data_IF_724748846104
#
_entry.id   IF_724748846104
#
_cell.length_a   1.000
_cell.length_b   1.000
_cell.length_c   1.000
_cell.angle_alpha   90.00
_cell.angle_beta   90.00
_cell.angle_gamma   90.00
#
_symmetry.space_group_name_H-M   'P 1'
#
loop_
_entity.id
_entity.type
_entity.pdbx_description
1 polymer ?
#
# COMPACT_ATOMS: atom_id res chain seq x y z
N UNK A 1 -25.76 6.32 7.19
CA UNK A 1 -25.25 7.00 5.99
C UNK A 1 -24.41 8.56 7.16
N UNK A 2 -22.99 8.03 7.23
CA UNK A 2 -22.04 8.86 7.74
C UNK A 2 -21.19 9.53 7.31
N UNK A 3 -21.50 11.08 6.66
CA UNK A 3 -20.97 11.62 5.58
C UNK A 3 -19.43 11.75 6.66
N UNK A 4 -18.04 11.19 6.06
CA UNK A 4 -16.98 11.44 6.24
C UNK A 4 -16.79 12.70 5.90
N UNK A 5 -16.38 13.30 7.59
CA UNK A 5 -16.04 14.68 7.24
C UNK A 5 -14.56 15.22 6.16
N UNK A 6 -15.88 15.61 5.13
CA UNK A 6 -14.76 15.91 4.06
C UNK A 6 -13.93 16.98 3.57
N UNK A 7 -14.21 17.79 5.35
CA UNK A 7 -13.63 18.59 5.29
C UNK A 7 -11.92 19.01 6.02
N UNK A 8 -11.20 18.30 6.44
CA UNK A 8 -10.31 17.55 7.37
C UNK A 8 -8.89 17.58 6.53
N UNK A 9 -9.28 17.38 4.81
CA UNK A 9 -8.20 17.31 3.96
C UNK A 9 -8.29 17.60 2.88
N UNK A 10 -6.89 17.89 2.41
CA UNK A 10 -7.11 18.07 0.82
C UNK A 10 -6.23 17.20 0.00
N UNK A 11 -6.77 16.83 -1.27
CA UNK A 11 -6.46 15.89 -2.33
C UNK A 11 -5.80 16.57 -3.24
N UNK A 12 -4.59 15.95 -3.96
CA UNK A 12 -4.08 16.42 -4.68
C UNK A 12 -2.95 15.69 -5.83
N UNK A 13 -2.75 15.72 -6.93
CA UNK A 13 -1.64 15.23 -7.46
C UNK A 13 -0.62 15.64 -6.71
N UNK A 14 0.75 15.19 -6.18
CA UNK A 14 1.77 15.51 -5.78
C UNK A 14 2.53 16.67 -6.54
N UNK A 15 2.86 17.46 -5.99
CA UNK A 15 4.02 18.80 -6.95
C UNK A 15 5.44 18.20 -6.30
N UNK A 16 6.61 18.60 -6.75
CA UNK A 16 7.88 18.35 -6.69
C UNK A 16 8.44 18.83 -4.89
N UNK A 17 7.44 19.89 -4.66
CA UNK A 17 7.85 20.42 -3.17
C UNK A 17 6.94 19.56 -2.10
N UNK A 18 6.62 18.62 -2.72
CA UNK A 18 6.13 17.46 -1.46
C UNK A 18 7.24 16.13 -1.28
N UNK A 19 8.08 16.14 -2.23
CA UNK A 19 8.90 14.92 -2.36
C UNK A 19 9.49 14.96 -1.01
N UNK A 20 10.16 15.72 -0.20
CA UNK A 20 11.00 15.68 1.28
C UNK A 20 10.07 15.30 2.62
N UNK A 21 8.68 15.57 2.15
CA UNK A 21 7.64 15.52 2.87
C UNK A 21 7.25 13.91 2.90
N UNK A 22 7.19 13.58 1.92
CA UNK A 22 7.01 12.07 1.26
C UNK A 22 8.22 11.23 1.59
N UNK A 23 9.01 11.56 1.55
CA UNK A 23 10.24 10.73 1.95
C UNK A 23 10.62 10.76 4.01
N UNK A 24 9.66 11.78 4.55
CA UNK A 24 9.91 11.90 5.59
C UNK A 24 8.95 11.37 6.18
N UNK A 25 7.80 10.56 5.99
CA UNK A 25 6.54 10.18 6.85
C UNK A 25 7.08 8.91 7.22
N UNK A 26 6.40 8.87 8.34
CA UNK A 26 6.86 7.71 9.27
C UNK A 26 5.53 6.51 9.07
N UNK A 27 5.98 5.51 7.98
CA UNK A 27 5.43 4.27 7.50
C UNK A 27 5.24 3.17 8.67
N UNK A 28 6.35 3.34 9.78
CA UNK A 28 6.29 2.25 10.83
C UNK A 28 4.52 1.85 10.91
N UNK A 29 4.25 0.62 12.10
CA UNK A 29 3.28 0.09 12.23
C UNK A 29 3.61 -0.44 13.53
N UNK A 30 2.87 -1.13 14.37
CA UNK A 30 3.03 -2.18 15.41
C UNK A 30 1.48 -3.33 14.73
N UNK A 31 1.74 -4.07 15.23
CA UNK A 31 0.97 -5.41 14.96
C UNK A 31 0.87 -6.30 16.24
N UNK A 32 -0.25 -7.13 16.46
CA UNK A 32 -0.28 -8.26 17.43
C UNK A 32 -0.37 -9.74 16.69
N UNK A 33 -0.65 -9.35 15.48
CA UNK A 33 -1.02 -10.55 14.28
C UNK A 33 -0.26 -10.24 13.10
N UNK A 34 0.47 -11.66 12.69
CA UNK A 34 1.22 -11.62 11.29
C UNK A 34 0.35 -13.02 10.48
N UNK A 35 0.28 -12.92 9.41
CA UNK A 35 -0.02 -13.71 8.22
C UNK A 35 1.28 -14.88 8.37
N UNK A 36 1.33 -15.71 8.82
CA UNK A 36 1.89 -17.32 8.49
C UNK A 36 1.83 -18.06 6.92
N UNK A 37 2.84 -18.17 6.34
CA UNK A 37 2.46 -18.53 4.65
C UNK A 37 3.37 -19.77 5.14
N UNK A 38 2.23 -21.08 4.83
CA UNK A 38 2.47 -22.55 4.75
C UNK A 38 3.24 -23.20 3.78
N UNK A 39 4.18 -23.53 3.25
CA UNK A 39 4.33 -24.46 1.62
C UNK A 39 3.96 -25.79 2.34
N UNK A 40 3.25 -26.78 1.50
CA UNK A 40 3.31 -27.95 1.53
C UNK A 40 3.35 -28.49 -0.02
N UNK A 41 2.43 -29.86 0.05
CA UNK A 41 3.18 -30.72 -1.54
C UNK A 41 1.84 -30.21 -2.28
N UNK A 42 0.82 -30.17 -1.77
CA UNK A 42 -0.36 -29.75 -2.32
C UNK A 42 -0.86 -27.99 -2.68
N UNK A 43 0.40 -26.93 -2.40
CA UNK A 43 0.65 -25.85 -2.83
C UNK A 43 0.46 -24.51 -1.51
N UNK A 44 0.08 -23.60 -1.40
CA UNK A 44 0.34 -22.95 0.17
C UNK A 44 -1.26 -22.62 0.81
N UNK A 45 -0.87 -22.25 2.02
CA UNK A 45 -2.00 -22.12 3.33
C UNK A 45 -1.04 -20.67 3.62
N UNK A 46 -2.40 -19.77 3.93
CA UNK A 46 -1.98 -18.73 4.57
C UNK A 46 -3.05 -18.50 5.58
N UNK A 47 -2.44 -18.37 7.15
CA UNK A 47 -3.26 -18.37 8.18
C UNK A 47 -2.97 -16.73 9.17
N UNK A 48 -3.88 -15.97 9.48
CA UNK A 48 -3.46 -15.20 10.75
C UNK A 48 -3.14 -15.60 11.80
N UNK A 49 -2.08 -15.58 12.88
CA UNK A 49 -1.61 -15.88 13.63
C UNK A 49 -0.95 -14.96 15.01
N UNK A 50 -1.51 -14.77 16.32
CA UNK A 50 -0.46 -13.82 16.79
C UNK A 50 0.56 -13.99 17.12
N UNK A 51 0.83 -12.72 17.79
CA UNK A 51 2.38 -12.10 17.80
C UNK A 51 2.09 -11.59 19.48
N UNK A 52 3.18 -12.32 20.22
CA UNK A 52 3.52 -11.74 21.69
C UNK A 52 5.28 -11.82 21.94
N UNK A 53 5.78 -10.51 22.14
CA UNK A 53 5.19 -9.41 22.20
C UNK A 53 5.05 -9.07 21.02
N UNK A 54 4.08 -7.74 20.78
CA UNK A 54 3.55 -7.11 19.56
C UNK A 54 4.74 -6.93 18.69
N UNK A 55 4.63 -6.90 17.27
CA UNK A 55 5.91 -7.10 16.41
C UNK A 55 5.61 -5.10 16.27
N UNK A 56 6.70 -4.55 16.31
CA UNK A 56 6.96 -3.12 15.72
C UNK A 56 7.74 -3.35 14.24
N UNK A 57 7.77 -3.11 13.04
CA UNK A 57 7.83 -3.07 11.80
C UNK A 57 8.51 -1.18 11.39
N UNK A 58 9.37 -0.94 10.78
CA UNK A 58 10.22 -0.10 10.49
C UNK A 58 10.15 -0.17 9.35
N UNK A 59 10.20 0.18 8.53
CA UNK A 59 10.43 0.08 7.00
C UNK A 59 11.94 0.53 6.32
N UNK A 60 12.94 -0.26 6.01
CA UNK A 60 14.21 0.46 5.81
C UNK A 60 14.04 1.54 4.56
N UNK A 61 14.78 2.80 5.09
CA UNK A 61 14.84 3.79 3.81
C UNK A 61 16.30 3.40 2.98
N UNK A 62 15.68 2.70 1.78
CA UNK A 62 17.04 1.35 0.85
C UNK A 62 17.15 2.24 -0.43
N UNK A 63 16.13 3.67 -0.59
CA UNK A 63 16.63 4.61 -1.60
C UNK A 63 16.06 3.62 -2.82
N UNK A 64 16.01 1.73 -3.11
CA UNK A 64 15.62 1.33 -4.37
C UNK A 64 14.51 1.28 -4.59
N UNK A 65 13.42 2.19 -4.78
CA UNK A 65 12.51 1.72 -5.69
C UNK A 65 13.60 1.93 -7.50
N UNK A 66 13.32 1.18 -8.00
CA UNK A 66 14.38 1.12 -9.28
C UNK A 66 13.50 1.90 -10.25
N UNK A 67 13.92 3.17 -11.07
CA UNK A 67 13.59 3.69 -11.44
C UNK A 67 13.70 2.91 -12.82
N UNK A 68 13.98 1.61 -12.86
CA UNK A 68 14.05 0.49 -13.69
C UNK A 68 12.65 -0.03 -14.09
N UNK A 69 11.81 0.86 -15.41
CA UNK A 69 10.77 -0.04 -15.78
C UNK A 69 9.45 0.78 -15.71
N UNK A 70 9.39 2.11 -16.01
CA UNK A 70 7.75 2.21 -16.31
C UNK A 70 7.92 3.12 -17.92
N UNK A 71 7.05 3.01 -18.60
CA UNK A 71 6.76 4.01 -19.88
C UNK A 71 6.03 5.16 -19.39
N UNK A 72 6.41 5.65 -18.39
CA UNK A 72 5.77 6.97 -17.76
C UNK A 72 5.03 7.07 -17.80
N UNK A 73 3.62 6.18 -17.14
CA UNK A 73 2.32 6.47 -16.94
C UNK A 73 2.06 5.96 -15.46
N UNK A 74 2.74 6.60 -14.45
CA UNK A 74 2.71 7.01 -12.98
C UNK A 74 2.36 8.07 -12.00
N UNK A 75 1.60 7.99 -11.14
CA UNK A 75 1.22 8.93 -10.93
C UNK A 75 1.55 9.13 -8.81
N UNK A 76 1.89 10.37 -8.25
CA UNK A 76 1.53 10.09 -6.87
C UNK A 76 0.67 11.31 -6.71
N UNK A 77 -0.24 10.83 -5.73
CA UNK A 77 -1.18 11.63 -4.85
C UNK A 77 -0.93 11.78 -3.42
N UNK A 78 -1.39 13.00 -3.49
CA UNK A 78 -1.19 13.66 -1.72
C UNK A 78 -1.89 13.47 -0.87
N UNK A 79 -2.81 13.51 0.69
CA UNK A 79 -3.34 14.24 1.42
C UNK A 79 -3.00 14.98 2.45
N UNK A 80 -3.19 16.42 2.37
CA UNK A 80 -2.94 17.57 3.45
C UNK A 80 -3.82 17.40 4.39
N UNK A 81 -3.36 17.35 5.68
CA UNK A 81 -4.50 18.03 6.86
C UNK A 81 -4.80 19.38 6.76
N UNK A 82 -5.86 20.16 7.60
CA UNK A 82 -5.74 21.57 7.65
C UNK A 82 -4.50 22.34 8.54
N UNK A 83 -3.80 22.26 9.25
CA UNK A 83 -2.52 22.89 9.04
C UNK A 83 -1.59 22.55 8.29
N UNK A 84 -1.87 22.03 7.15
CA UNK A 84 -1.03 21.93 5.80
C UNK A 84 0.59 21.13 5.86
N UNK A 85 -0.20 20.21 6.87
CA UNK A 85 0.93 18.60 6.91
C UNK A 85 0.68 17.87 6.16
N UNK A 86 1.58 16.94 6.22
CA UNK A 86 1.19 15.60 4.96
C UNK A 86 0.31 14.65 5.80
N UNK A 87 -0.70 14.50 5.21
CA UNK A 87 -1.39 13.17 6.22
C UNK A 87 -1.07 11.93 5.51
N UNK A 88 -0.72 11.53 3.96
CA UNK A 88 -0.66 10.19 3.72
C UNK A 88 -0.18 10.76 1.70
N UNK A 89 0.58 9.76 1.34
CA UNK A 89 0.41 9.73 -0.13
C UNK A 89 0.10 8.11 -0.75
N UNK A 90 -0.05 7.99 -2.18
CA UNK A 90 -0.14 6.85 -2.61
C UNK A 90 0.67 7.55 -3.93
N UNK A 91 1.45 6.20 -4.40
CA UNK A 91 2.00 6.26 -6.05
C UNK A 91 1.81 5.07 -6.53
N UNK A 92 0.96 5.32 -7.85
CA UNK A 92 0.73 4.37 -8.47
C UNK A 92 1.24 4.20 -9.58
N UNK A 93 1.39 3.08 -10.37
CA UNK A 93 1.78 2.90 -11.87
C UNK A 93 0.64 2.15 -13.06
N UNK A 94 0.65 2.48 -14.35
CA UNK A 94 -0.27 2.02 -15.12
C UNK A 94 0.64 1.24 -16.54
N UNK A 95 0.16 -0.18 -15.98
CA UNK A 95 1.20 -0.99 -17.61
C UNK A 95 -0.07 -1.43 -18.26
N UNK A 96 -0.10 -1.03 -19.38
CA UNK A 96 -0.93 -1.43 -20.25
C UNK A 96 -0.72 -2.79 -20.93
N UNK A 97 0.16 -3.48 -21.17
CA UNK A 97 0.31 -4.73 -21.76
C UNK A 97 -1.09 -5.76 -20.80
N UNK A 98 -0.63 -5.40 -19.66
CA UNK A 98 -1.93 -6.38 -18.56
C UNK A 98 -2.98 -5.76 -18.30
N UNK A 99 -2.79 -4.44 -18.67
CA UNK A 99 -4.04 -3.01 -17.99
C UNK A 99 -3.79 -4.01 -16.56
N UNK A 100 -2.74 -3.48 -15.92
CA UNK A 100 -2.69 -3.36 -14.63
C UNK A 100 -2.70 -1.88 -14.13
N UNK A 101 -3.41 -1.28 -13.06
CA UNK A 101 -2.43 -0.10 -11.94
C UNK A 101 -2.38 -1.21 -10.92
N UNK A 102 -0.65 -0.53 -10.87
CA UNK A 102 -0.23 -1.17 -9.28
C UNK A 102 -0.06 -0.25 -8.39
N UNK A 103 -0.23 -0.29 -7.26
CA UNK A 103 -0.38 0.48 -5.94
C UNK A 103 1.26 0.03 -5.79
N UNK A 104 2.18 1.07 -5.86
CA UNK A 104 3.68 0.94 -5.66
C UNK A 104 3.71 1.69 -3.85
N UNK A 105 3.44 2.36 -4.07
CA UNK A 105 3.60 3.04 -2.43
C UNK A 105 2.24 3.43 -1.99
N UNK A 106 1.87 3.17 -0.82
CA UNK A 106 0.80 3.61 0.28
C UNK A 106 0.80 3.75 1.62
N UNK A 107 1.09 5.22 2.17
CA UNK A 107 1.40 5.33 3.45
C UNK A 107 0.20 6.55 4.50
N UNK A 108 0.50 6.14 5.31
CA UNK A 108 -1.01 7.17 6.15
C UNK A 108 -0.22 7.53 7.45
N UNK A 109 0.30 8.91 7.68
CA UNK A 109 1.14 9.33 9.16
C UNK A 109 0.04 8.47 10.41
N UNK A 110 1.14 8.49 11.54
CA UNK A 110 0.72 7.43 12.76
C UNK A 110 -0.86 8.15 13.12
N UNK A 111 -0.96 9.42 13.33
CA UNK A 111 -1.66 10.53 13.36
C UNK A 111 -2.54 10.96 13.19
N UNK A 112 -2.64 10.21 11.43
CA UNK A 112 -3.99 10.24 10.79
C UNK A 112 -4.87 8.88 10.32
N UNK A 113 -3.94 8.16 10.70
CA UNK A 113 -4.74 6.69 10.50
C UNK A 113 -6.14 6.46 11.28
N UNK A 114 -7.21 5.66 10.65
CA UNK A 114 -8.24 5.33 11.31
C UNK A 114 -9.26 6.32 10.69
N UNK A 115 -9.04 7.63 10.12
CA UNK A 115 -9.56 8.27 9.53
C UNK A 115 -10.23 8.57 8.23
N UNK A 116 -10.04 7.33 7.27
CA UNK A 116 -10.45 7.15 5.95
C UNK A 116 -9.44 7.99 4.99
N UNK A 117 -8.27 8.43 5.53
CA UNK A 117 -7.16 9.20 4.36
C UNK A 117 -6.80 8.09 3.19
N UNK A 118 -5.93 6.58 3.58
CA UNK A 118 -6.06 5.91 3.27
C UNK A 118 -6.95 4.89 2.19
N UNK A 119 -7.98 5.19 2.39
CA UNK A 119 -9.26 4.56 1.59
C UNK A 119 -9.53 5.75 0.55
N UNK A 120 -9.38 7.00 0.79
CA UNK A 120 -9.41 8.13 -0.34
C UNK A 120 -8.82 8.25 -0.93
N UNK A 121 -7.08 8.15 -0.62
CA UNK A 121 -6.37 7.92 -1.41
C UNK A 121 -6.14 6.73 -2.48
N UNK A 122 -6.65 5.85 -2.00
CA UNK A 122 -6.97 4.90 -2.63
C UNK A 122 -7.88 4.32 -4.13
N UNK A 123 -8.72 5.84 -3.54
CA UNK A 123 -9.98 6.12 -4.34
C UNK A 123 -9.53 7.01 -5.51
N UNK A 124 -7.98 7.61 -5.27
CA UNK A 124 -7.64 8.53 -6.64
C UNK A 124 -7.41 7.61 -7.50
N UNK A 125 -6.42 6.81 -6.96
CA UNK A 125 -5.98 5.58 -7.84
C UNK A 125 -6.56 5.05 -8.48
N UNK A 126 -8.01 4.47 -8.17
CA UNK A 126 -9.07 3.68 -8.85
C UNK A 126 -9.15 4.83 -9.73
N UNK A 127 -9.35 6.00 -10.11
CA UNK A 127 -10.23 7.62 -10.75
C UNK A 127 -8.99 6.65 -11.67
N UNK A 128 -7.67 7.22 -11.52
CA UNK A 128 -6.90 7.42 -12.39
C UNK A 128 -6.82 5.68 -13.53
N UNK A 129 -6.66 4.55 -12.56
CA UNK A 129 -6.73 2.99 -13.10
C UNK A 129 -8.49 3.46 -14.51
N UNK A 130 -9.30 3.78 -13.96
CA UNK A 130 -10.52 4.02 -14.75
C UNK A 130 -10.12 5.16 -15.97
N UNK A 131 -9.31 6.02 -15.73
CA UNK A 131 -9.00 6.90 -17.03
C UNK A 131 -8.31 6.34 -17.61
N UNK A 132 -7.45 5.31 -17.32
CA UNK A 132 -5.94 3.96 -18.37
C UNK A 132 -6.26 2.88 -18.80
N UNK A 133 -7.91 2.67 -17.95
CA UNK A 133 -8.62 1.72 -18.74
C UNK A 133 -8.37 0.45 -17.82
N UNK A 134 -7.72 0.68 -16.93
CA UNK A 134 -7.05 -1.15 -16.13
C UNK A 134 -8.36 -1.92 -15.93
N UNK A 135 -7.86 -3.04 -16.02
CA UNK A 135 -9.25 -3.90 -15.65
C UNK A 135 -8.78 -4.53 -14.09
N UNK A 136 -7.74 -4.69 -13.44
CA UNK A 136 -7.58 -4.38 -12.13
C UNK A 136 -6.88 -3.93 -11.66
N UNK A 137 -6.52 -3.75 -9.73
CA UNK A 137 -5.59 -2.72 -9.16
C UNK A 137 -4.80 -3.84 -8.60
N UNK A 138 -3.60 -3.47 -8.58
CA UNK A 138 -2.69 -4.50 -7.62
C UNK A 138 -1.60 -3.96 -6.83
N UNK A 139 -1.04 -4.90 -5.62
CA UNK A 139 -0.31 -4.51 -4.81
C UNK A 139 0.12 -5.62 -4.47
N UNK A 140 1.36 -5.29 -3.67
CA UNK A 140 2.31 -6.26 -2.99
C UNK A 140 2.25 -5.83 -1.50
N UNK A 141 2.27 -6.37 -0.35
CA UNK A 141 2.57 -6.36 0.82
C UNK A 141 3.27 -7.17 1.66
N UNK A 142 3.72 -7.27 2.59
CA UNK A 142 4.69 -8.26 3.69
C UNK A 142 3.21 -8.65 4.48
N UNK A 143 3.42 -9.91 4.42
CA UNK A 143 2.83 -10.84 5.38
C UNK A 143 3.13 -10.57 7.01
N UNK A 144 3.79 -9.73 7.23
CA UNK A 144 3.70 -9.28 8.61
C UNK A 144 2.83 -7.52 8.83
N UNK A 145 2.32 -7.59 7.37
CA UNK A 145 1.39 -5.98 7.78
C UNK A 145 -0.06 -6.37 7.63
N UNK A 146 -0.01 -7.21 8.85
CA UNK A 146 -1.86 -7.13 9.25
C UNK A 146 -2.47 -5.97 9.15
N UNK A 147 -2.13 -4.90 9.90
CA UNK A 147 -3.27 -3.51 9.48
C UNK A 147 -3.21 -3.15 8.12
N UNK A 148 -2.59 -3.68 7.27
CA UNK A 148 -2.40 -3.10 5.81
C UNK A 148 -3.22 -4.22 5.05
N UNK A 149 -2.98 -5.13 5.27
CA UNK A 149 -3.78 -6.33 4.70
C UNK A 149 -5.20 -6.45 4.81
N UNK A 150 -5.81 -6.26 6.21
CA UNK A 150 -6.72 -5.74 6.49
C UNK A 150 -7.88 -4.84 6.20
N UNK A 151 -6.77 -3.59 5.84
CA UNK A 151 -7.58 -2.36 5.32
C UNK A 151 -7.64 -2.53 3.97
N UNK A 152 -6.92 -3.27 3.07
CA UNK A 152 -6.83 -3.88 1.66
C UNK A 152 -8.15 -4.25 1.30
N UNK A 153 -8.37 -5.68 2.33
CA UNK A 153 -9.34 -6.63 2.38
C UNK A 153 -11.15 -5.37 2.55
N UNK A 154 -10.65 -5.16 3.27
CA UNK A 154 -12.06 -3.88 3.51
C UNK A 154 -12.31 -2.70 2.40
N UNK A 155 -11.44 -2.53 1.50
CA UNK A 155 -11.21 -1.79 0.40
C UNK A 155 -11.86 -2.88 -0.43
N UNK A 156 -11.79 -4.20 -0.83
CA UNK A 156 -12.23 -5.27 -1.57
C UNK A 156 -11.23 -5.83 -2.64
N UNK A 157 -9.82 -5.66 -1.64
CA UNK A 157 -8.92 -6.28 -2.37
C UNK A 157 -8.94 -8.01 -1.79
N UNK A 158 -8.44 -9.60 -2.61
CA UNK A 158 -8.34 -10.29 -2.30
C UNK A 158 -6.94 -10.85 -2.75
N UNK A 159 -6.07 -11.77 -1.96
CA UNK A 159 -4.92 -12.33 -2.35
C UNK A 159 -5.17 -13.22 -3.51
N UNK A 160 -4.51 -12.81 -4.10
CA UNK A 160 -4.23 -13.47 -5.62
C UNK A 160 -2.84 -13.92 -6.34
N UNK A 161 -1.58 -13.77 -5.02
CA UNK A 161 -0.21 -14.56 -5.28
C UNK A 161 0.63 -13.93 -4.03
N UNK A 162 1.71 -15.01 -4.02
CA UNK A 162 2.65 -14.65 -3.40
C UNK A 162 4.36 -15.15 -3.54
N UNK A 163 4.90 -14.47 -2.97
CA UNK A 163 6.63 -14.46 -3.48
C UNK A 163 6.90 -15.21 -1.83
N UNK A 164 7.61 -16.32 -1.72
CA UNK A 164 8.52 -16.57 -0.51
C UNK A 164 10.13 -16.02 -0.45
N UNK A 165 10.10 -15.61 -1.83
CA UNK A 165 11.69 -15.33 -1.59
C UNK A 165 12.28 -13.37 -2.12
N UNK A 166 11.16 -12.71 -2.24
CA UNK A 166 10.93 -11.81 -2.45
C UNK A 166 12.28 -10.50 -1.96
N UNK A 167 12.34 -11.11 -0.16
CA UNK A 167 13.10 -10.52 0.42
C UNK A 167 14.25 -10.80 1.04
N UNK A 168 14.60 -12.38 0.46
CA UNK A 168 16.20 -12.73 0.56
C UNK A 168 16.84 -12.05 0.52
N UNK A 169 17.86 -11.92 1.23
CA UNK A 169 18.89 -10.58 1.07
C UNK A 169 18.83 -8.96 1.20
N UNK A 170 17.58 -9.06 1.88
CA UNK A 170 17.16 -7.49 2.38
C UNK A 170 17.28 -7.33 3.60
N UNK A 171 16.98 -6.31 4.42
CA UNK A 171 16.83 -5.88 5.56
C UNK A 171 15.20 -6.49 6.50
N UNK A 172 14.08 -6.98 5.12
CA UNK A 172 13.32 -7.90 5.43
C UNK A 172 13.52 -9.23 5.20
N UNK A 173 14.45 -9.90 5.16
CA UNK A 173 14.67 -11.01 5.06
C UNK A 173 13.83 -12.14 6.08
N UNK A 174 13.41 -13.13 6.00
CA UNK A 174 11.92 -13.90 6.41
C UNK A 174 11.06 -13.55 6.30
N UNK A 175 10.72 -12.14 5.76
CA UNK A 175 9.17 -11.76 5.40
C UNK A 175 8.67 -12.92 4.11
N UNK A 176 7.70 -12.75 3.78
CA UNK A 176 7.00 -13.51 2.94
C UNK A 176 6.17 -11.90 1.68
N UNK A 177 6.05 -11.83 0.40
CA UNK A 177 5.12 -10.68 -0.10
C UNK A 177 4.04 -11.55 -0.61
N UNK A 178 3.12 -11.00 -0.30
CA UNK A 178 1.79 -11.19 -0.45
C UNK A 178 1.10 -9.91 -1.42
N UNK A 179 0.43 -10.72 -2.46
CA UNK A 179 -0.16 -10.07 -3.91
C UNK A 179 -1.70 -10.52 -3.32
N UNK A 180 -1.70 -8.76 -3.60
CA UNK A 180 -3.50 -8.52 -3.33
C UNK A 180 -4.15 -7.93 -4.62
N UNK A 181 -4.77 -8.31 -5.14
CA UNK A 181 -5.95 -7.52 -6.58
C UNK A 181 -7.62 -7.31 -6.24
N UNK A 182 -7.93 -6.32 -6.92
CA UNK A 182 -9.27 -6.22 -7.21
C UNK A 182 -9.43 -5.69 -8.28
N UNK A 183 -10.64 -6.05 -8.77
CA UNK A 183 -11.56 -5.58 -10.10
C UNK A 183 -11.29 -3.92 -10.15
N UNK A 184 -11.05 -2.97 -11.26
CA UNK A 184 -11.14 -1.99 -11.35
C UNK A 184 -12.57 -1.47 -11.30
N UNK A 185 -13.02 -0.73 -10.34
CA UNK A 185 -14.20 -0.37 -10.35
C UNK A 185 -14.81 0.29 -10.82
#
# INVERSE_FOLDING_TARGET
MTTADDTAYRYRTAVPEDAEAIEALDGSFTTGTVFRVTAGDDGFALREIPVDPPLTKVFPDDGAYDEDGDDGDSRTFVARGTAGDLAGFVTVSYSGWNRRLTVEDIEVAPEHRGRGVGRALMGLGAEFARERGAGHIWLEVTNVNAPAIHAYRRMGFAFCGLDTSLYDGTPSEGEQALYMSMPCP
#
